data_IF_675686944453
#
_entry.id   IF_675686944453
#
_cell.length_a   1.000
_cell.length_b   1.000
_cell.length_c   1.000
_cell.angle_alpha   90.00
_cell.angle_beta   90.00
_cell.angle_gamma   90.00
#
_symmetry.space_group_name_H-M   'P 1'
#
loop_
_entity.id
_entity.type
_entity.pdbx_description
1 polymer ?
#
# COMPACT_ATOMS: atom_id res chain seq x y z
N UNK A 1 35.43 -1.91 50.74
CA UNK A 1 33.91 -1.69 49.98
C UNK A 1 33.32 -0.20 50.76
N UNK A 2 33.49 0.72 49.64
CA UNK A 2 33.49 2.13 50.00
C UNK A 2 31.61 2.36 50.01
N UNK A 3 31.28 2.34 51.07
CA UNK A 3 29.88 2.87 51.55
C UNK A 3 29.84 4.12 51.14
N UNK A 4 28.61 3.86 49.51
CA UNK A 4 28.61 5.57 48.77
C UNK A 4 27.76 6.15 49.48
N UNK A 5 27.91 6.81 50.47
CA UNK A 5 27.26 8.00 51.56
C UNK A 5 26.99 9.16 50.59
N UNK A 6 26.07 9.44 49.14
CA UNK A 6 25.47 10.42 48.71
C UNK A 6 24.39 10.57 49.72
N UNK A 7 24.14 12.24 49.98
CA UNK A 7 22.71 12.11 51.04
C UNK A 7 21.65 12.14 50.04
N UNK A 8 20.41 11.57 50.62
CA UNK A 8 19.45 11.09 49.88
C UNK A 8 18.57 11.92 48.78
N UNK A 9 18.97 13.48 48.74
CA UNK A 9 18.84 14.60 48.11
C UNK A 9 19.50 14.37 46.75
N UNK A 10 20.50 14.04 46.60
CA UNK A 10 21.40 13.84 45.54
C UNK A 10 21.02 12.65 44.99
N UNK A 11 20.53 11.51 45.53
CA UNK A 11 19.84 10.16 44.94
C UNK A 11 18.82 10.74 43.51
N UNK A 12 18.02 11.30 44.42
CA UNK A 12 16.79 11.51 44.22
C UNK A 12 17.01 12.47 42.94
N UNK A 13 17.56 13.55 42.99
CA UNK A 13 17.80 14.33 41.64
C UNK A 13 19.00 13.47 40.23
N UNK A 14 19.55 12.90 40.91
CA UNK A 14 20.48 11.58 39.82
C UNK A 14 19.69 10.85 39.43
N UNK A 15 18.53 10.36 39.95
CA UNK A 15 17.66 9.17 39.13
C UNK A 15 16.38 10.00 38.50
N UNK A 16 16.37 11.33 38.66
CA UNK A 16 15.20 12.11 37.91
C UNK A 16 16.03 12.47 36.86
N UNK A 17 17.34 12.95 36.44
CA UNK A 17 18.14 13.14 35.48
C UNK A 17 18.58 12.04 34.46
N UNK A 18 18.86 11.29 35.21
CA UNK A 18 19.52 9.35 34.36
C UNK A 18 17.79 9.52 33.51
N UNK A 19 16.67 9.52 33.98
CA UNK A 19 15.25 9.27 33.70
C UNK A 19 15.20 9.99 32.62
N UNK A 20 15.40 10.99 32.55
CA UNK A 20 14.90 12.14 31.76
C UNK A 20 15.96 12.07 30.78
N UNK A 21 17.16 11.75 30.65
CA UNK A 21 18.35 11.75 29.54
C UNK A 21 17.80 10.32 28.77
N UNK A 22 16.96 9.37 29.43
CA UNK A 22 16.86 8.46 28.53
C UNK A 22 15.55 8.34 28.17
N UNK A 23 14.38 8.83 28.80
CA UNK A 23 13.39 9.41 27.95
C UNK A 23 13.90 10.02 26.53
N UNK A 24 14.69 11.24 26.71
CA UNK A 24 14.84 11.75 25.53
C UNK A 24 15.55 10.80 24.40
N UNK A 25 16.37 10.08 25.08
CA UNK A 25 16.72 9.49 24.11
C UNK A 25 15.74 7.91 23.20
N UNK A 26 15.07 7.61 24.39
CA UNK A 26 13.83 7.08 23.93
C UNK A 26 12.79 7.45 22.81
N UNK A 27 12.62 8.73 23.14
CA UNK A 27 11.96 9.59 22.23
C UNK A 27 12.47 9.90 20.91
N UNK A 28 13.67 10.07 20.82
CA UNK A 28 14.43 10.46 19.27
C UNK A 28 14.43 9.14 18.58
N UNK A 29 15.11 8.56 19.24
CA UNK A 29 15.42 6.78 18.57
C UNK A 29 13.76 6.25 18.30
N UNK A 30 12.72 6.58 18.94
CA UNK A 30 11.26 6.06 18.49
C UNK A 30 10.88 6.68 17.23
N UNK A 31 11.18 8.78 17.42
CA UNK A 31 10.58 9.44 16.49
C UNK A 31 11.33 8.81 14.79
N UNK A 32 12.59 8.52 15.03
CA UNK A 32 13.62 8.34 14.15
C UNK A 32 13.62 7.54 13.24
N UNK A 33 13.10 6.02 14.24
CA UNK A 33 13.11 4.61 13.42
C UNK A 33 11.52 4.92 12.87
N UNK A 34 10.61 5.61 13.98
CA UNK A 34 9.26 5.74 13.00
C UNK A 34 9.11 5.84 11.75
N UNK A 35 10.12 7.41 11.45
CA UNK A 35 10.19 8.21 10.89
C UNK A 35 10.68 7.20 9.44
N UNK A 36 11.85 6.33 9.61
CA UNK A 36 12.14 5.50 8.32
C UNK A 36 11.44 4.36 8.16
N UNK A 37 11.03 3.63 8.88
CA UNK A 37 10.09 2.54 8.51
C UNK A 37 8.77 3.01 7.76
N UNK A 38 8.39 4.46 8.46
CA UNK A 38 7.02 4.67 7.95
C UNK A 38 7.41 5.35 5.85
N UNK A 39 8.18 6.07 6.12
CA UNK A 39 8.91 6.12 4.64
C UNK A 39 9.11 5.22 3.92
N UNK A 40 10.03 3.88 4.43
CA UNK A 40 10.27 3.14 3.50
C UNK A 40 8.85 2.15 2.95
N UNK A 41 7.55 2.19 3.75
CA UNK A 41 6.96 1.47 4.03
C UNK A 41 5.95 2.45 2.49
N UNK A 42 6.06 3.31 2.66
CA UNK A 42 5.78 4.13 1.65
C UNK A 42 5.56 4.20 0.44
N UNK A 43 6.84 4.23 0.50
CA UNK A 43 7.78 4.45 -0.40
C UNK A 43 7.69 2.58 -1.78
N UNK A 44 7.80 1.63 -0.84
CA UNK A 44 7.45 0.40 -1.47
C UNK A 44 6.34 0.31 -2.07
N UNK A 45 5.34 0.63 -0.84
CA UNK A 45 3.63 0.62 -1.45
C UNK A 45 3.59 1.28 -2.53
N UNK A 46 3.55 2.83 -3.02
CA UNK A 46 3.69 3.42 -3.87
C UNK A 46 4.15 3.03 -5.50
N UNK A 47 5.63 2.43 -5.15
CA UNK A 47 5.95 1.73 -5.97
C UNK A 47 5.34 0.27 -6.80
N UNK A 48 4.83 -0.21 -5.71
CA UNK A 48 4.01 -1.76 -5.85
C UNK A 48 2.41 -1.18 -6.67
N UNK A 49 1.77 -0.02 -6.19
CA UNK A 49 0.72 0.49 -6.69
C UNK A 49 0.69 1.09 -7.85
N UNK A 50 1.91 1.96 -8.38
CA UNK A 50 2.21 2.25 -9.40
C UNK A 50 2.52 1.39 -10.52
N UNK A 51 3.48 0.20 -10.34
CA UNK A 51 3.66 -0.92 -11.08
C UNK A 51 2.46 -1.54 -11.59
N UNK A 52 1.23 -1.63 -11.02
CA UNK A 52 -0.07 -2.67 -11.40
C UNK A 52 -0.66 -1.48 -11.66
N UNK A 53 -0.90 -0.14 -11.86
CA UNK A 53 -1.47 0.25 -12.95
C UNK A 53 -0.74 0.30 -14.26
N UNK A 54 0.67 0.65 -14.36
CA UNK A 54 1.44 0.80 -15.47
C UNK A 54 0.92 -0.79 -16.03
N UNK A 55 1.13 -1.76 -15.75
CA UNK A 55 1.23 -3.05 -15.86
C UNK A 55 -0.31 -3.17 -16.74
N UNK A 56 -1.05 -3.02 -16.11
CA UNK A 56 -2.67 -3.10 -16.29
C UNK A 56 -3.11 -1.80 -17.59
N UNK A 57 -2.95 -0.74 -17.87
CA UNK A 57 -2.87 0.52 -18.10
C UNK A 57 -1.82 -0.07 -19.74
N UNK A 58 -1.09 -0.78 -19.81
CA UNK A 58 -0.15 -0.78 -21.09
C UNK A 58 -0.59 -2.20 -21.11
N UNK A 59 -1.33 -3.25 -20.98
CA UNK A 59 -1.97 -4.16 -21.62
C UNK A 59 -3.14 -3.75 -22.41
N UNK A 60 -3.96 -2.97 -21.76
CA UNK A 60 -5.09 -2.17 -22.44
C UNK A 60 -4.75 -1.59 -23.69
N UNK A 61 -3.86 -0.84 -23.70
CA UNK A 61 -3.22 -0.25 -24.67
C UNK A 61 -2.67 -0.86 -25.83
N UNK A 62 -2.08 -1.98 -25.09
CA UNK A 62 -1.48 -3.10 -25.93
C UNK A 62 -2.78 -3.78 -27.64
N UNK A 63 -3.52 -3.91 -26.56
CA UNK A 63 -4.92 -4.90 -27.01
C UNK A 63 -5.58 -3.68 -27.79
N UNK A 64 -5.64 -2.59 -27.35
CA UNK A 64 -6.44 -1.69 -28.47
C UNK A 64 -5.82 -1.16 -29.62
N UNK A 65 -4.05 -1.19 -29.57
CA UNK A 65 -3.15 -1.03 -30.70
C UNK A 65 -3.43 -2.05 -31.36
N UNK A 66 -3.53 -3.36 -31.00
CA UNK A 66 -3.65 -4.62 -31.81
C UNK A 66 -4.91 -4.51 -32.51
N UNK A 67 -6.25 -4.34 -31.61
CA UNK A 67 -7.62 -4.12 -32.47
C UNK A 67 -7.38 -3.07 -33.42
N UNK A 68 -6.96 -1.84 -33.11
CA UNK A 68 -6.81 -0.73 -34.53
C UNK A 68 -6.16 -1.34 -35.52
N UNK A 69 -4.87 -1.87 -35.61
CA UNK A 69 -4.11 -2.71 -36.71
C UNK A 69 -5.27 -3.77 -37.23
N UNK A 70 -6.02 -4.62 -37.00
CA UNK A 70 -7.07 -5.84 -37.09
C UNK A 70 -7.99 -5.08 -37.82
N UNK A 71 -8.66 -3.81 -37.36
CA UNK A 71 -9.93 -3.46 -37.69
C UNK A 71 -9.44 -2.33 -39.26
N UNK A 72 -8.14 -2.18 -39.28
CA UNK A 72 -7.10 -1.48 -40.81
C UNK A 72 -7.47 -1.67 -41.94
N UNK A 73 -8.03 -3.90 -41.74
CA UNK A 73 -7.93 -4.97 -42.51
C UNK A 73 -9.27 -4.85 -43.41
N UNK A 74 -9.44 -5.68 -44.94
CA UNK A 74 -10.37 -5.26 -45.32
C UNK A 74 -11.30 -6.77 -44.78
N UNK A 75 -10.51 -7.89 -44.41
CA UNK A 75 -11.73 -8.57 -44.11
C UNK A 75 -11.65 -8.91 -42.59
N UNK A 76 -12.17 -8.41 -41.83
CA UNK A 76 -13.15 -8.09 -40.16
C UNK A 76 -13.47 -9.27 -40.01
N UNK A 77 -13.39 -10.50 -39.50
CA UNK A 77 -14.49 -10.63 -38.69
C UNK A 77 -14.73 -10.21 -37.27
N UNK A 78 -16.02 -8.90 -37.22
CA UNK A 78 -15.92 -8.63 -37.01
C UNK A 78 -16.70 -9.19 -34.84
N UNK A 79 -16.94 -9.92 -35.24
CA UNK A 79 -17.44 -11.02 -33.72
C UNK A 79 -16.26 -11.14 -32.86
N UNK A 80 -14.82 -11.52 -33.39
CA UNK A 80 -13.36 -11.78 -32.91
C UNK A 80 -12.80 -9.95 -32.39
N UNK A 81 -13.09 -8.95 -33.03
CA UNK A 81 -12.79 -7.82 -32.50
C UNK A 81 -13.65 -7.65 -31.15
N UNK A 82 -14.93 -7.84 -31.25
CA UNK A 82 -15.69 -7.79 -29.86
C UNK A 82 -15.45 -8.69 -28.80
N UNK A 83 -15.03 -9.85 -29.11
CA UNK A 83 -14.80 -10.78 -27.87
C UNK A 83 -13.66 -10.31 -27.50
N UNK A 84 -12.42 -10.18 -28.23
CA UNK A 84 -11.34 -9.21 -27.63
C UNK A 84 -11.17 -8.10 -27.26
N UNK A 85 -11.97 -6.98 -27.75
CA UNK A 85 -12.49 -5.70 -27.31
C UNK A 85 -13.00 -5.94 -25.42
N UNK A 86 -13.73 -6.73 -25.12
CA UNK A 86 -14.47 -7.25 -24.06
C UNK A 86 -13.46 -7.52 -23.10
N UNK A 87 -12.44 -7.77 -23.37
CA UNK A 87 -11.41 -8.08 -22.41
C UNK A 87 -10.84 -6.80 -21.81
N UNK A 88 -10.41 -5.38 -22.69
CA UNK A 88 -10.24 -4.20 -22.16
C UNK A 88 -10.83 -3.70 -21.14
N UNK A 89 -12.15 -4.13 -20.57
CA UNK A 89 -12.64 -3.79 -19.51
C UNK A 89 -12.31 -4.55 -18.33
N UNK A 90 -11.64 -5.42 -18.66
CA UNK A 90 -11.19 -5.59 -17.30
C UNK A 90 -9.94 -5.09 -16.59
N UNK A 91 -8.80 -5.08 -17.54
CA UNK A 91 -7.68 -4.19 -17.56
C UNK A 91 -7.89 -2.76 -17.04
N UNK A 92 -8.91 -1.92 -17.77
CA UNK A 92 -9.76 -1.11 -17.31
C UNK A 92 -10.10 -0.76 -15.72
N UNK A 93 -10.76 -1.91 -15.77
CA UNK A 93 -11.21 -2.10 -13.75
C UNK A 93 -9.98 -2.16 -12.67
N UNK A 94 -9.40 -3.29 -13.52
CA UNK A 94 -7.71 -3.03 -13.14
C UNK A 94 -7.13 -2.20 -12.50
N UNK A 95 -6.59 -1.04 -13.28
CA UNK A 95 -6.20 0.10 -13.35
C UNK A 95 -7.09 1.16 -12.36
N UNK A 96 -8.54 1.13 -12.60
CA UNK A 96 -9.63 2.20 -11.80
C UNK A 96 -8.97 1.16 -10.22
N UNK A 97 -9.33 0.05 -9.39
CA UNK A 97 -9.03 -0.66 -8.47
C UNK A 97 -7.74 -0.04 -8.15
N UNK A 98 -6.54 -0.51 -8.83
CA UNK A 98 -4.97 0.01 -8.28
C UNK A 98 -5.10 1.66 -7.81
N UNK A 99 -5.65 2.32 -8.82
CA UNK A 99 -5.90 3.86 -7.92
C UNK A 99 -6.21 3.92 -7.13
N UNK A 100 -7.80 3.26 -6.74
CA UNK A 100 -8.53 2.95 -5.39
C UNK A 100 -7.47 2.65 -4.17
N UNK A 101 -6.80 1.55 -4.43
CA UNK A 101 -5.90 1.03 -3.58
C UNK A 101 -4.99 2.05 -3.15
N UNK A 102 -4.53 3.06 -3.81
CA UNK A 102 -3.48 4.37 -3.81
C UNK A 102 -4.04 5.13 -2.84
N UNK A 103 -5.37 5.48 -3.37
CA UNK A 103 -6.34 6.22 -2.14
C UNK A 103 -6.44 5.69 -1.15
N UNK A 104 -6.40 4.56 -0.43
CA UNK A 104 -6.86 3.90 0.47
C UNK A 104 -5.13 3.38 1.20
N UNK A 105 -4.29 3.34 0.59
CA UNK A 105 -2.95 3.72 1.22
C UNK A 105 -2.82 5.00 1.60
N UNK A 106 -2.87 5.93 1.24
CA UNK A 106 -3.35 7.43 1.26
C UNK A 106 -3.94 7.94 2.60
N UNK A 107 -4.99 7.12 2.79
CA UNK A 107 -5.63 6.84 4.28
C UNK A 107 -5.01 6.56 5.10
N UNK A 108 -4.55 5.43 5.01
CA UNK A 108 -3.82 4.54 5.34
C UNK A 108 -2.53 5.31 6.59
N UNK A 109 -1.65 5.96 5.33
CA UNK A 109 -0.90 7.16 6.15
C UNK A 109 -1.28 8.03 7.32
N UNK A 110 -2.26 8.87 6.86
CA UNK A 110 -2.81 9.80 7.26
C UNK A 110 -3.25 9.13 8.67
N UNK A 111 -3.91 8.31 9.17
CA UNK A 111 -4.57 7.86 10.13
C UNK A 111 -3.63 6.76 10.78
N UNK A 112 -2.48 6.68 10.48
CA UNK A 112 -0.96 5.84 11.00
C UNK A 112 -0.58 7.56 11.61
N UNK A 113 -0.42 8.57 11.27
CA UNK A 113 0.14 10.02 11.19
C UNK A 113 -0.65 10.07 12.56
N UNK A 114 -2.55 10.11 12.33
CA UNK A 114 -2.85 10.23 13.84
C UNK A 114 -3.15 9.52 14.94
N UNK A 115 -2.53 8.33 14.68
CA UNK A 115 -2.36 7.61 15.53
C UNK A 115 -0.98 7.64 16.59
N UNK A 116 0.66 8.62 16.03
CA UNK A 116 1.42 8.71 16.63
C UNK A 116 1.05 9.90 16.94
N UNK A 117 0.42 10.93 16.57
CA UNK A 117 0.07 12.73 17.44
C UNK A 117 -0.75 12.18 18.42
N UNK A 118 -1.67 11.22 18.31
CA UNK A 118 -2.27 10.26 19.72
C UNK A 118 -1.28 10.26 20.90
N UNK A 119 -0.09 9.78 20.53
CA UNK A 119 0.63 9.32 21.77
C UNK A 119 1.03 10.85 22.54
N UNK A 120 1.35 10.54 23.43
CA UNK A 120 1.80 11.52 24.11
C UNK A 120 3.30 11.34 25.50
N UNK A 121 4.18 11.57 24.87
CA UNK A 121 5.59 11.74 25.64
C UNK A 121 5.73 12.27 27.18
N UNK A 122 6.18 11.31 27.53
CA UNK A 122 6.28 11.44 29.18
C UNK A 122 7.61 11.15 29.83
N UNK A 123 8.31 11.71 30.90
CA UNK A 123 9.26 11.73 31.39
C UNK A 123 9.57 10.01 32.45
N UNK A 124 8.39 9.54 32.82
CA UNK A 124 8.21 8.38 33.70
C UNK A 124 8.18 6.88 33.34
N UNK A 125 8.79 6.15 33.40
CA UNK A 125 8.43 4.99 32.46
C UNK A 125 6.96 4.69 32.55
N UNK A 126 6.34 3.97 31.32
CA UNK A 126 7.02 4.11 29.90
C UNK A 126 6.72 5.03 29.48
N UNK A 127 8.07 6.25 28.93
CA UNK A 127 8.33 7.34 28.13
C UNK A 127 7.66 7.78 27.09
N UNK A 128 6.65 6.96 26.87
CA UNK A 128 5.60 6.80 25.64
C UNK A 128 3.84 6.17 26.11
N UNK A 129 3.04 6.66 26.43
CA UNK A 129 1.95 6.39 26.84
C UNK A 129 1.09 7.03 25.98
N UNK A 130 -0.21 5.97 25.57
CA UNK A 130 -1.24 6.07 24.43
C UNK A 130 -1.71 7.02 25.00
N UNK A 131 -2.73 8.03 24.15
CA UNK A 131 -3.64 8.73 24.30
C UNK A 131 -4.97 8.21 23.93
N UNK A 132 -5.96 9.19 24.30
CA UNK A 132 -7.50 8.34 24.26
C UNK A 132 -7.96 8.60 23.09
N UNK A 133 -7.41 9.34 22.21
CA UNK A 133 -7.75 8.81 20.23
C UNK A 133 -7.12 7.66 20.08
N UNK A 134 -6.30 7.02 20.17
CA UNK A 134 -5.06 5.87 20.36
C UNK A 134 -5.88 4.96 19.54
N UNK A 135 -6.70 4.63 20.45
CA UNK A 135 -7.47 2.82 19.21
C UNK A 135 -8.70 3.23 18.73
N UNK A 136 -9.08 4.35 18.15
CA UNK A 136 -9.88 5.14 17.48
C UNK A 136 -9.19 4.84 15.96
N UNK A 137 -7.78 5.98 15.79
CA UNK A 137 -7.20 5.90 15.20
C UNK A 137 -6.49 4.50 14.70
N UNK A 138 -6.25 3.69 15.47
CA UNK A 138 -5.71 2.21 15.32
C UNK A 138 -6.60 1.38 14.50
N UNK A 139 -7.24 1.15 14.83
CA UNK A 139 -8.74 0.49 14.16
C UNK A 139 -9.16 1.49 12.62
N UNK A 140 -9.24 2.47 12.12
CA UNK A 140 -9.13 3.05 10.85
C UNK A 140 -8.03 2.50 10.47
N UNK A 141 -6.63 3.03 10.76
CA UNK A 141 -5.91 2.84 9.82
C UNK A 141 -5.51 0.45 9.55
N UNK A 142 -5.49 -0.22 10.52
CA UNK A 142 -5.66 -1.13 10.08
C UNK A 142 -7.11 -1.84 9.15
N UNK A 143 -8.23 -0.88 8.98
CA UNK A 143 -9.11 -1.41 7.96
C UNK A 143 -8.68 -0.46 6.91
N UNK A 144 -8.54 0.36 6.67
CA UNK A 144 -7.95 0.91 5.59
C UNK A 144 -6.75 0.43 4.90
N UNK A 145 -5.62 -0.10 6.02
CA UNK A 145 -4.66 -1.02 5.15
C UNK A 145 -4.76 -1.95 4.75
N UNK A 146 -5.75 -2.77 5.38
CA UNK A 146 -6.52 -4.40 4.55
C UNK A 146 -7.01 -4.27 3.70
N UNK A 147 -7.86 -3.01 3.82
CA UNK A 147 -8.57 -2.57 2.26
C UNK A 147 -7.71 -2.45 1.40
N UNK A 148 -6.64 -1.81 1.48
CA UNK A 148 -5.72 -0.97 0.31
C UNK A 148 -5.33 -2.63 -0.30
N UNK A 149 -4.96 -3.62 0.83
CA UNK A 149 -4.27 -4.75 0.08
C UNK A 149 -5.39 -5.38 -0.58
N UNK A 150 -6.26 -5.70 -0.11
CA UNK A 150 -7.28 -6.32 -0.97
C UNK A 150 -7.66 -5.50 -2.07
N UNK A 151 -7.50 -4.71 -2.07
CA UNK A 151 -8.41 -4.08 -3.25
C UNK A 151 -6.79 -4.24 -4.80
N UNK A 152 -5.52 -3.97 -3.72
CA UNK A 152 -4.54 -4.44 -4.90
C UNK A 152 -4.18 -5.84 -5.53
N UNK A 153 -5.10 -6.88 -4.64
CA UNK A 153 -4.90 -8.18 -4.90
C UNK A 153 -5.70 -8.52 -6.01
N UNK A 154 -7.06 -7.86 -5.63
CA UNK A 154 -8.22 -7.99 -6.82
C UNK A 154 -7.95 -7.43 -8.47
N UNK A 155 -7.11 -5.91 -8.38
CA UNK A 155 -6.30 -5.36 -9.18
C UNK A 155 -5.95 -6.01 -10.01
N UNK A 156 -4.69 -7.37 -9.33
CA UNK A 156 -3.85 -8.09 -9.99
C UNK A 156 -4.58 -9.30 -10.38
N UNK A 157 -5.85 -9.75 -9.87
CA UNK A 157 -6.91 -11.09 -10.29
C UNK A 157 -7.39 -10.56 -11.43
N UNK A 158 -7.82 -9.22 -11.75
CA UNK A 158 -8.61 -8.96 -12.85
C UNK A 158 -7.17 -8.71 -14.08
N UNK A 159 -6.11 -8.45 -13.50
CA UNK A 159 -5.26 -8.96 -14.52
C UNK A 159 -5.01 -10.04 -15.68
N UNK A 160 -4.53 -10.91 -14.57
CA UNK A 160 -4.50 -12.74 -14.48
C UNK A 160 -5.70 -12.78 -15.40
N UNK A 161 -6.93 -12.66 -14.90
CA UNK A 161 -8.18 -12.82 -15.79
C UNK A 161 -8.39 -12.26 -16.83
N UNK A 162 -8.46 -11.38 -17.14
CA UNK A 162 -7.96 -10.55 -18.45
C UNK A 162 -7.21 -11.19 -19.70
N UNK A 163 -5.81 -11.49 -18.88
CA UNK A 163 -4.70 -12.14 -19.88
C UNK A 163 -5.20 -12.72 -20.36
N UNK A 164 -5.75 -14.45 -19.96
CA UNK A 164 -6.67 -15.52 -19.68
C UNK A 164 -7.64 -15.73 -20.68
N UNK A 165 -8.68 -14.66 -20.71
CA UNK A 165 -9.58 -14.03 -21.66
C UNK A 165 -9.22 -13.90 -23.27
N UNK A 166 -8.24 -13.10 -23.26
CA UNK A 166 -7.39 -12.37 -24.04
C UNK A 166 -6.48 -13.31 -24.77
N UNK A 167 -5.79 -14.73 -23.98
CA UNK A 167 -5.26 -15.77 -24.99
C UNK A 167 -6.33 -16.58 -25.50
N UNK A 168 -7.15 -16.72 -25.03
CA UNK A 168 -8.27 -17.97 -25.39
C UNK A 168 -9.29 -17.43 -26.79
N UNK A 169 -9.18 -15.98 -26.71
CA UNK A 169 -10.02 -15.03 -27.83
C UNK A 169 -8.91 -15.28 -28.88
N UNK A 170 -7.46 -15.71 -29.09
CA UNK A 170 -6.60 -15.23 -29.72
C UNK A 170 -6.29 -16.67 -30.49
N UNK A 171 -6.63 -18.04 -29.36
CA UNK A 171 -6.25 -19.70 -29.77
C UNK A 171 -7.32 -20.41 -30.82
N UNK A 172 -8.77 -19.82 -30.16
CA UNK A 172 -9.90 -20.89 -30.44
C UNK A 172 -10.56 -20.59 -31.98
N UNK A 173 -9.31 -19.47 -32.88
CA UNK A 173 -9.19 -19.04 -34.61
C UNK A 173 -8.69 -20.30 -35.33
N UNK A 174 -7.83 -21.08 -34.59
CA UNK A 174 -6.73 -22.29 -34.97
C UNK A 174 -7.73 -23.44 -35.63
N UNK A 175 -8.61 -23.63 -35.33
CA UNK A 175 -9.36 -25.12 -35.17
C UNK A 175 -10.42 -25.05 -35.97
N UNK A 176 -10.60 -23.63 -36.44
CA UNK A 176 -11.98 -23.75 -37.49
C UNK A 176 -11.60 -23.38 -38.83
N UNK A 177 -10.68 -23.37 -39.14
CA UNK A 177 -9.90 -22.85 -40.67
C UNK A 177 -9.57 -24.27 -41.17
N UNK A 178 -9.48 -25.83 -40.86
CA UNK A 178 -9.34 -26.95 -41.47
C UNK A 178 -10.39 -27.73 -41.51
N UNK A 179 -11.82 -27.40 -41.48
CA UNK A 179 -13.13 -28.13 -42.39
C UNK A 179 -13.73 -27.40 -43.42
#
# INVERSE_FOLDING_TARGET
MAENNTPPFDRAKWTYELNRENAHRQHDATRELFHYINKASIEAGNIALKTLVVINGSAAITILTFLGGVAAKREIDFLKVANVASTIKWFAFGVALAVLAMALSYLTNYTMAGTIASKRATYEHPFIVDGPKFRTWRRWNILFHIAAVLVAFVSLGLFVYGMFLTSDAVRHPLASSEM
#
